data_IF_067000569848
#
_entry.id   IF_067000569848
#
_cell.length_a   1.000
_cell.length_b   1.000
_cell.length_c   1.000
_cell.angle_alpha   90.00
_cell.angle_beta   90.00
_cell.angle_gamma   90.00
#
_symmetry.space_group_name_H-M   'P 1'
#
loop_
_entity.id
_entity.type
_entity.pdbx_description
1 polymer ?
#
# COMPACT_ATOMS: atom_id res chain seq x y z
N UNK A 1 15.12 -0.04 -14.33
CA UNK A 1 15.84 0.27 -13.30
C UNK A 1 17.03 0.46 -12.88
N UNK A 2 16.75 1.85 -12.16
CA UNK A 2 18.12 2.46 -11.47
C UNK A 2 18.65 1.80 -10.30
N UNK A 3 19.65 2.18 -10.55
CA UNK A 3 20.37 0.77 -9.56
C UNK A 3 21.03 1.90 -7.83
N UNK A 4 21.01 1.50 -6.66
CA UNK A 4 21.75 2.89 -5.85
C UNK A 4 23.45 2.06 -6.04
N UNK A 5 23.92 1.27 -6.56
CA UNK A 5 25.37 0.41 -6.86
C UNK A 5 26.13 1.94 -6.98
N UNK A 6 26.14 2.77 -7.77
CA UNK A 6 27.28 4.17 -7.61
C UNK A 6 27.31 4.96 -6.45
N UNK A 7 25.85 4.96 -5.75
CA UNK A 7 25.48 5.59 -4.35
C UNK A 7 26.72 4.70 -3.40
N UNK A 8 26.13 3.60 -2.96
CA UNK A 8 26.83 2.86 -2.26
C UNK A 8 28.07 2.62 -2.26
N UNK A 9 28.73 2.21 -3.06
CA UNK A 9 30.01 2.33 -3.79
C UNK A 9 31.02 3.65 -2.97
N UNK A 10 30.02 4.64 -3.79
CA UNK A 10 31.14 5.94 -3.27
C UNK A 10 30.69 6.25 -1.74
N UNK A 11 29.79 5.85 -1.12
CA UNK A 11 29.45 6.11 -0.25
C UNK A 11 30.69 4.94 1.36
N UNK A 12 30.85 4.07 0.36
CA UNK A 12 31.99 3.31 0.98
C UNK A 12 33.28 3.30 0.44
N UNK A 13 33.55 4.39 -0.36
CA UNK A 13 34.65 5.31 -0.80
C UNK A 13 35.67 3.72 -1.52
N UNK A 14 34.98 3.39 -2.33
CA UNK A 14 35.43 1.98 -3.16
C UNK A 14 35.31 2.62 -4.37
N UNK A 15 36.50 2.04 -5.41
CA UNK A 15 36.91 2.30 -6.87
C UNK A 15 36.16 1.06 -7.42
N UNK A 16 35.44 1.62 -8.75
CA UNK A 16 35.13 0.31 -9.42
C UNK A 16 36.23 -0.79 -9.63
N UNK A 17 37.39 -0.60 -9.56
CA UNK A 17 38.23 -2.26 -9.92
C UNK A 17 38.49 -2.55 -8.29
N UNK A 18 37.69 -1.63 -7.51
CA UNK A 18 38.29 -2.26 -5.77
C UNK A 18 36.51 -3.23 -5.84
N UNK A 19 35.62 -2.95 -6.57
CA UNK A 19 34.03 -3.60 -6.35
C UNK A 19 34.41 -5.19 -7.16
N UNK A 20 34.98 -4.65 -8.24
CA UNK A 20 35.35 -5.66 -9.34
C UNK A 20 35.80 -6.66 -8.78
N UNK A 21 37.09 -6.93 -8.07
CA UNK A 21 38.56 -7.31 -7.34
C UNK A 21 37.84 -8.02 -6.28
N UNK A 22 36.69 -7.24 -5.31
CA UNK A 22 36.08 -8.54 -4.56
C UNK A 22 34.57 -8.61 -4.76
N UNK A 23 34.03 -8.76 -5.85
CA UNK A 23 33.10 -10.12 -6.77
C UNK A 23 33.51 -11.11 -6.71
N UNK A 24 32.49 -12.04 -6.63
CA UNK A 24 33.34 -13.65 -6.73
C UNK A 24 32.09 -14.50 -7.93
N UNK A 25 32.15 -14.88 -9.57
CA UNK A 25 33.60 -14.55 -9.57
C UNK A 25 34.04 -13.27 -9.48
N UNK A 26 35.53 -12.68 -9.80
CA UNK A 26 36.01 -11.46 -9.95
C UNK A 26 36.07 -11.17 -11.63
N UNK A 27 35.61 -9.73 -11.33
CA UNK A 27 34.91 -8.95 -12.55
C UNK A 27 35.76 -7.56 -12.99
N UNK A 28 35.31 -7.19 -13.93
CA UNK A 28 35.86 -5.94 -14.36
C UNK A 28 35.37 -4.49 -13.88
N UNK A 29 36.08 -3.62 -13.76
CA UNK A 29 35.74 -2.41 -13.61
C UNK A 29 34.64 -1.86 -14.37
N UNK A 30 35.05 -2.01 -15.99
CA UNK A 30 33.96 -1.57 -17.12
C UNK A 30 32.77 -2.15 -16.95
N UNK A 31 32.72 -3.92 -16.35
CA UNK A 31 31.45 -4.37 -16.20
C UNK A 31 30.88 -3.63 -14.87
N UNK A 32 31.30 -3.04 -13.97
CA UNK A 32 30.97 -2.60 -12.81
C UNK A 32 30.42 -1.14 -13.31
N UNK A 33 30.97 -0.32 -14.18
CA UNK A 33 30.56 0.71 -14.52
C UNK A 33 29.71 0.53 -15.64
N UNK A 34 29.09 -0.37 -16.42
CA UNK A 34 27.66 -0.82 -17.11
C UNK A 34 26.70 -1.37 -16.18
N UNK A 35 26.68 -1.42 -15.17
CA UNK A 35 25.84 -1.66 -14.08
C UNK A 35 25.37 -0.83 -13.44
N UNK A 36 26.58 0.55 -13.09
CA UNK A 36 26.06 1.54 -12.37
C UNK A 36 25.25 2.48 -13.46
N UNK A 37 25.39 2.63 -14.60
CA UNK A 37 24.97 3.35 -15.57
C UNK A 37 23.55 2.80 -16.37
N UNK A 38 23.57 1.54 -15.68
CA UNK A 38 21.80 1.12 -16.42
C UNK A 38 21.85 0.55 -17.59
N UNK A 39 23.03 0.66 -18.32
CA UNK A 39 22.33 0.08 -19.86
C UNK A 39 22.59 -1.29 -20.51
N UNK A 40 22.25 -1.88 -19.17
CA UNK A 40 21.66 -3.58 -19.03
C UNK A 40 20.65 -3.73 -18.07
N UNK A 41 19.83 -4.88 -18.20
CA UNK A 41 18.70 -4.95 -16.83
C UNK A 41 20.03 -6.03 -16.02
N UNK A 42 20.06 -5.67 -14.83
CA UNK A 42 20.48 -6.82 -13.92
C UNK A 42 20.02 -7.66 -13.15
N UNK A 43 20.70 -8.70 -13.81
CA UNK A 43 19.34 -10.22 -13.44
C UNK A 43 19.79 -10.13 -11.67
N UNK A 44 19.35 -10.70 -10.64
CA UNK A 44 19.21 -10.85 -9.78
C UNK A 44 20.59 -11.64 -9.29
N UNK A 45 21.17 -12.60 -9.80
CA UNK A 45 22.21 -13.39 -9.21
C UNK A 45 23.78 -12.06 -9.56
N UNK A 46 23.44 -11.06 -10.29
CA UNK A 46 24.55 -9.93 -10.64
C UNK A 46 24.23 -8.85 -9.02
N UNK A 47 23.32 -8.72 -8.66
CA UNK A 47 22.95 -7.93 -7.39
C UNK A 47 23.38 -8.70 -6.36
N UNK A 48 23.39 -9.52 -6.35
CA UNK A 48 23.60 -10.56 -4.86
C UNK A 48 24.90 -10.28 -5.11
N UNK A 49 25.39 -10.52 -5.91
CA UNK A 49 27.28 -10.64 -5.83
C UNK A 49 27.70 -9.37 -5.81
N UNK A 50 26.96 -8.30 -6.04
CA UNK A 50 27.92 -6.81 -6.19
C UNK A 50 27.08 -6.70 -4.41
N UNK A 51 26.03 -6.78 -3.74
CA UNK A 51 25.68 -6.55 -2.62
C UNK A 51 26.61 -7.18 -1.55
N UNK A 52 27.31 -8.52 -2.16
CA UNK A 52 28.26 -9.01 -1.34
C UNK A 52 29.32 -8.51 -1.49
N UNK A 53 30.07 -8.06 -2.33
CA UNK A 53 31.39 -7.07 -3.00
C UNK A 53 30.99 -5.92 -1.99
N UNK A 54 29.76 -5.32 -2.08
CA UNK A 54 29.99 -3.77 -1.28
C UNK A 54 29.83 -4.16 0.14
N UNK A 55 28.95 -5.34 0.64
CA UNK A 55 29.00 -5.76 2.00
C UNK A 55 27.56 -4.91 2.62
N UNK A 56 26.75 -5.10 1.78
CA UNK A 56 25.25 -4.38 1.72
C UNK A 56 24.23 -5.69 1.20
N UNK A 57 22.80 -5.29 1.83
CA UNK A 57 21.70 -6.28 1.24
C UNK A 57 21.34 -5.99 0.34
N UNK A 58 20.91 -7.23 -0.47
CA UNK A 58 20.17 -6.75 -2.24
C UNK A 58 19.80 -5.68 -2.60
N UNK A 59 18.76 -5.54 -1.27
CA UNK A 59 17.44 -5.03 -1.31
C UNK A 59 18.45 -3.38 -1.29
N UNK A 60 19.56 -3.32 -0.94
CA UNK A 60 19.94 -1.58 -0.52
C UNK A 60 20.45 -1.00 -2.16
N UNK A 61 20.43 -2.29 -2.94
CA UNK A 61 21.06 -1.92 -4.26
C UNK A 61 20.20 -1.47 -5.12
N UNK A 62 18.91 -1.43 -4.90
CA UNK A 62 17.49 -1.66 -6.00
C UNK A 62 17.17 0.05 -5.57
N UNK A 63 17.13 0.76 -6.31
CA UNK A 63 16.41 2.37 -6.13
C UNK A 63 14.99 1.81 -6.60
N UNK A 64 13.92 1.78 -5.48
CA UNK A 64 12.49 2.10 -6.09
C UNK A 64 12.11 2.89 -6.79
N UNK A 65 11.01 2.91 -8.10
CA UNK A 65 11.10 3.94 -9.24
C UNK A 65 10.95 5.37 -8.55
N UNK A 66 11.38 5.98 -9.11
CA UNK A 66 11.04 7.38 -8.64
C UNK A 66 9.74 7.31 -9.17
N UNK A 67 8.95 8.12 -7.86
CA UNK A 67 7.42 8.15 -7.93
C UNK A 67 7.17 9.07 -8.39
N UNK A 68 6.46 9.43 -9.53
CA UNK A 68 6.03 10.69 -9.77
C UNK A 68 5.27 11.41 -8.50
N UNK A 69 5.13 12.09 -7.88
CA UNK A 69 4.27 12.80 -7.52
C UNK A 69 3.56 13.50 -8.46
N UNK A 70 2.25 13.75 -7.98
CA UNK A 70 1.21 14.55 -8.81
C UNK A 70 0.96 15.89 -8.02
N UNK A 71 1.39 17.07 -9.11
CA UNK A 71 1.28 18.61 -8.88
C UNK A 71 0.05 18.69 -8.26
N UNK A 72 0.14 19.12 -7.36
CA UNK A 72 -1.48 20.11 -7.32
C UNK A 72 -2.33 21.99 -7.78
N UNK A 73 -2.67 21.43 -8.99
CA UNK A 73 -2.84 22.61 -10.15
C UNK A 73 -3.32 23.42 -9.61
N UNK A 74 -4.80 23.00 -9.08
CA UNK A 74 -6.26 23.75 -7.85
C UNK A 74 -6.48 23.54 -6.89
N UNK A 75 -6.93 24.09 -6.07
CA UNK A 75 -7.71 23.46 -5.24
C UNK A 75 -9.46 23.74 -5.48
N UNK A 76 -10.35 22.56 -5.27
CA UNK A 76 -12.01 23.02 -5.58
C UNK A 76 -12.30 23.10 -4.65
N UNK A 77 -13.59 24.17 -4.30
CA UNK A 77 -14.41 23.87 -3.00
C UNK A 77 -15.67 25.10 -3.51
N UNK A 78 -16.77 25.53 -3.03
CA UNK A 78 -17.92 26.09 -3.63
C UNK A 78 -18.13 27.42 -4.00
N UNK A 79 -16.70 27.91 -4.42
CA UNK A 79 -16.56 28.97 -4.77
C UNK A 79 -15.47 28.95 -6.25
N UNK A 80 -15.45 27.44 -6.40
CA UNK A 80 -14.98 27.16 -7.64
C UNK A 80 -13.64 27.08 -8.00
N UNK A 81 -13.10 26.74 -9.00
CA UNK A 81 -10.89 26.30 -8.87
C UNK A 81 -10.30 27.66 -8.78
N UNK A 82 -9.44 27.33 -7.47
CA UNK A 82 -8.27 28.57 -7.06
C UNK A 82 -6.75 27.98 -7.07
N UNK A 83 -5.75 28.52 -7.29
CA UNK A 83 -5.00 28.39 -7.03
C UNK A 83 -3.95 28.09 -5.96
N UNK A 84 -3.34 27.11 -5.91
CA UNK A 84 -2.52 26.73 -4.46
C UNK A 84 -2.16 28.06 -3.70
N UNK A 85 -2.35 28.22 -2.36
CA UNK A 85 -1.02 29.51 -2.19
C UNK A 85 0.25 28.79 -1.60
N UNK A 86 0.95 28.06 -1.16
CA UNK A 86 1.92 27.12 -1.49
C UNK A 86 1.80 25.86 -2.62
N UNK A 87 3.25 25.24 -3.06
CA UNK A 87 3.41 24.40 -3.50
C UNK A 87 3.16 23.25 -3.28
N UNK A 88 2.35 22.39 -3.99
CA UNK A 88 1.84 21.19 -2.88
C UNK A 88 1.89 19.93 -4.06
N UNK A 89 1.99 18.52 -3.55
CA UNK A 89 2.01 17.52 -4.55
C UNK A 89 0.92 16.46 -3.90
N UNK A 90 0.66 15.53 -4.48
CA UNK A 90 0.04 14.23 -3.95
C UNK A 90 0.33 13.24 -4.69
N UNK A 91 0.67 12.32 -3.44
CA UNK A 91 1.17 11.27 -3.58
C UNK A 91 0.39 9.83 -3.97
N UNK A 92 0.14 9.52 -5.12
CA UNK A 92 -0.11 8.00 -5.67
C UNK A 92 -0.43 7.08 -4.45
N UNK A 93 -2.10 6.71 -4.81
CA UNK A 93 -2.67 5.43 -3.74
C UNK A 93 -1.63 4.36 -4.02
N UNK A 94 -0.90 3.65 -2.96
CA UNK A 94 -0.28 2.46 -3.06
C UNK A 94 -1.36 1.27 -2.65
N UNK A 95 -1.68 0.13 -2.95
CA UNK A 95 -1.61 -0.84 -2.03
C UNK A 95 -0.84 -1.56 -1.08
N UNK A 96 -1.13 -1.70 0.32
CA UNK A 96 -0.29 -2.35 1.36
C UNK A 96 -0.64 -4.00 1.33
N UNK A 97 0.32 -4.64 1.26
CA UNK A 97 -0.08 -6.28 1.78
C UNK A 97 -0.82 -6.49 2.38
N UNK A 98 -2.08 -7.16 2.38
CA UNK A 98 -3.02 -7.41 3.07
C UNK A 98 -4.55 -6.87 3.19
N UNK A 99 -4.81 -5.81 2.09
CA UNK A 99 -5.73 -5.14 2.02
C UNK A 99 -6.53 -6.26 1.24
N UNK A 100 -7.56 -5.60 1.11
CA UNK A 100 -8.88 -6.31 0.25
C UNK A 100 -9.84 -5.09 -0.16
N UNK A 101 -10.70 -5.41 -1.14
CA UNK A 101 -11.08 -4.35 -2.28
C UNK A 101 -12.91 -5.16 -2.11
N UNK A 102 -13.16 -4.34 -1.65
CA UNK A 102 -14.78 -4.17 -2.23
C UNK A 102 -15.28 -3.50 -3.75
N UNK A 103 -15.39 -4.32 -4.53
CA UNK A 103 -16.18 -3.34 -5.25
C UNK A 103 -17.59 -3.00 -5.67
N UNK A 104 -18.34 -1.96 -6.03
CA UNK A 104 -19.79 -1.59 -5.26
C UNK A 104 -20.18 -1.43 -7.13
N UNK A 105 -21.18 -2.80 -7.23
CA UNK A 105 -21.66 -2.98 -8.37
C UNK A 105 -23.53 -1.94 -8.62
N UNK A 106 -23.54 -1.57 -7.60
CA UNK A 106 -25.27 -0.63 -7.71
C UNK A 106 -24.76 0.62 -6.53
N UNK A 107 -24.95 1.86 -6.82
CA UNK A 107 -25.10 3.24 -5.65
C UNK A 107 -25.85 3.02 -4.36
N UNK A 108 -24.98 2.88 -3.87
CA UNK A 108 -25.69 2.76 -1.73
C UNK A 108 -24.72 3.73 -0.73
N UNK A 109 -25.87 4.23 -0.37
CA UNK A 109 -25.20 5.44 0.45
C UNK A 109 -24.14 6.73 -0.17
N UNK A 110 -22.93 6.81 0.45
CA UNK A 110 -22.28 7.48 -0.39
C UNK A 110 -21.66 6.94 -1.46
N UNK A 111 -21.57 5.37 -1.79
CA UNK A 111 -20.73 4.73 -2.81
C UNK A 111 -21.67 5.05 -4.17
N UNK A 112 -20.82 4.64 -5.37
CA UNK A 112 -20.96 4.74 -6.29
C UNK A 112 -20.98 3.49 -7.02
N UNK A 113 -21.99 3.05 -8.20
CA UNK A 113 -21.32 1.74 -9.08
C UNK A 113 -20.27 2.17 -10.03
N UNK A 114 -19.04 1.23 -9.90
CA UNK A 114 -17.76 1.24 -10.36
C UNK A 114 -16.80 1.68 -9.49
N UNK A 115 -17.45 1.82 -7.97
CA UNK A 115 -16.01 2.51 -7.13
C UNK A 115 -15.41 1.11 -6.56
N UNK A 116 -14.27 1.10 -6.13
CA UNK A 116 -13.40 0.24 -5.17
C UNK A 116 -13.05 1.03 -4.36
N UNK A 117 -13.74 0.06 -3.37
CA UNK A 117 -13.25 0.16 -1.62
C UNK A 117 -12.28 -0.55 -1.08
N UNK A 118 -11.14 0.47 -1.00
CA UNK A 118 -9.58 -0.47 -0.52
C UNK A 118 -10.19 -0.22 1.28
N UNK A 119 -9.88 -1.89 1.35
CA UNK A 119 -9.72 -2.32 3.26
C UNK A 119 -8.69 -2.98 3.69
N UNK A 120 -8.31 -2.51 5.13
CA UNK A 120 -7.40 -3.04 5.73
C UNK A 120 -8.20 -3.80 6.77
N UNK A 121 -7.88 -5.31 6.50
CA UNK A 121 -8.34 -6.38 7.38
C UNK A 121 -7.49 -6.16 9.07
N UNK A 122 -8.62 -6.36 9.46
CA UNK A 122 -8.20 -6.03 10.80
C UNK A 122 -8.87 -7.74 11.86
N UNK A 123 -7.36 -8.31 12.76
CA UNK A 123 -8.04 -8.93 13.62
C UNK A 123 -9.27 -8.82 15.13
N UNK A 124 -9.67 -9.58 15.60
CA UNK A 124 -10.37 -9.41 16.53
C UNK A 124 -10.10 -8.77 17.88
N UNK A 125 -8.66 -8.47 17.90
CA UNK A 125 -8.57 -7.67 18.92
C UNK A 125 -8.49 -6.36 18.77
N UNK A 126 -8.01 -5.80 17.18
CA UNK A 126 -8.15 -4.88 16.52
C UNK A 126 -9.01 -4.03 16.63
N UNK A 127 -10.72 -4.75 16.53
CA UNK A 127 -11.75 -4.43 15.92
C UNK A 127 -12.44 -2.66 16.69
N UNK A 128 -11.74 -2.57 17.74
CA UNK A 128 -12.01 -1.32 18.41
C UNK A 128 -11.45 -0.12 17.40
N UNK A 129 -10.72 -0.01 16.82
CA UNK A 129 -9.77 1.04 16.06
C UNK A 129 -11.01 1.26 14.81
N UNK A 130 -11.86 0.09 14.12
CA UNK A 130 -13.01 0.73 13.21
C UNK A 130 -14.26 0.98 13.71
N UNK A 131 -14.52 1.05 14.82
CA UNK A 131 -15.86 2.30 15.59
C UNK A 131 -16.24 3.40 14.79
N UNK A 132 -17.48 3.17 14.54
CA UNK A 132 -18.07 4.43 13.43
C UNK A 132 -17.61 4.68 12.02
N UNK A 133 -16.78 3.21 11.47
CA UNK A 133 -16.19 3.18 10.49
C UNK A 133 -17.05 2.17 9.52
N UNK A 134 -17.03 2.18 7.89
CA UNK A 134 -17.57 1.40 7.29
C UNK A 134 -17.12 0.31 7.02
N UNK A 135 -17.16 -0.96 7.55
CA UNK A 135 -16.49 -2.60 7.58
C UNK A 135 -17.10 -3.54 6.52
N UNK A 136 -16.38 -4.47 6.07
CA UNK A 136 -16.89 -5.56 5.54
C UNK A 136 -16.69 -6.80 6.86
N UNK A 137 -17.77 -7.35 6.94
CA UNK A 137 -17.74 -8.74 8.01
C UNK A 137 -18.30 -9.79 7.30
N UNK A 138 -17.16 -11.42 7.42
CA UNK A 138 -17.66 -11.93 6.87
C UNK A 138 -18.91 -12.98 7.81
N UNK A 139 -19.18 -13.73 6.89
CA UNK A 139 -21.14 -14.37 7.39
C UNK A 139 -20.97 -16.00 6.95
N UNK A 140 -21.58 -16.84 7.61
CA UNK A 140 -21.83 -17.98 7.51
C UNK A 140 -22.05 -18.14 5.77
N UNK A 141 -21.52 -19.76 4.97
CA UNK A 141 -21.00 -19.91 3.88
C UNK A 141 -20.74 -18.53 2.83
N UNK A 142 -19.74 -18.06 2.80
CA UNK A 142 -19.42 -17.38 2.47
C UNK A 142 -19.71 -15.91 1.86
N UNK A 143 -20.98 -15.41 2.72
CA UNK A 143 -21.46 -14.61 2.52
C UNK A 143 -20.70 -13.26 3.30
N UNK A 144 -21.37 -12.21 3.19
CA UNK A 144 -20.26 -10.80 3.69
C UNK A 144 -21.79 -9.97 4.26
N UNK A 145 -21.78 -8.73 5.39
CA UNK A 145 -22.17 -7.75 5.12
C UNK A 145 -21.36 -6.38 5.60
N UNK A 146 -21.58 -5.43 4.89
CA UNK A 146 -21.24 -4.50 4.59
C UNK A 146 -21.88 -3.03 5.51
N UNK A 147 -20.96 -2.70 5.87
CA UNK A 147 -22.09 -1.47 6.63
C UNK A 147 -21.11 -0.55 7.83
N UNK A 148 -21.72 0.70 8.58
CA UNK A 148 -21.39 0.70 9.97
C UNK A 148 -20.88 0.20 11.23
N UNK A 149 -19.55 -0.14 11.22
CA UNK A 149 -19.67 -0.64 12.60
C UNK A 149 -20.19 0.26 13.90
N UNK A 150 -21.37 0.25 14.60
CA UNK A 150 -21.97 1.03 15.46
C UNK A 150 -21.94 0.92 17.13
N UNK A 151 -21.13 -0.50 17.16
CA UNK A 151 -21.28 -0.83 18.48
C UNK A 151 -20.22 -2.30 18.32
N UNK A 152 -19.94 -2.86 19.43
CA UNK A 152 -19.01 -4.08 19.85
C UNK A 152 -19.48 -4.74 21.17
N UNK A 153 -19.44 -5.54 21.52
CA UNK A 153 -19.72 -6.09 23.05
C UNK A 153 -18.63 -7.01 23.55
N UNK A 154 -17.91 -7.46 24.49
CA UNK A 154 -17.27 -8.11 24.72
C UNK A 154 -17.17 -8.41 26.23
N UNK A 155 -17.10 -10.18 26.51
CA UNK A 155 -17.37 -10.59 27.23
C UNK A 155 -16.86 -12.55 27.40
N UNK A 156 -17.16 -13.41 28.43
CA UNK A 156 -16.88 -14.40 28.28
C UNK A 156 -17.34 -15.31 27.49
N UNK A 157 -18.59 -15.06 26.89
CA UNK A 157 -19.22 -15.56 25.84
C UNK A 157 -18.95 -15.35 24.60
N UNK A 158 -17.95 -14.83 24.32
CA UNK A 158 -17.66 -14.37 22.67
C UNK A 158 -17.92 -12.59 22.53
N UNK A 159 -17.65 -11.92 21.55
CA UNK A 159 -17.70 -11.13 21.08
C UNK A 159 -18.79 -10.31 20.02
N UNK A 160 -19.34 -9.58 19.83
CA UNK A 160 -20.51 -9.10 19.37
C UNK A 160 -20.16 -8.40 18.70
N UNK A 161 -20.33 -8.14 17.38
CA UNK A 161 -20.41 -6.83 16.55
C UNK A 161 -21.88 -6.09 16.28
N UNK A 162 -21.97 -4.82 16.44
CA UNK A 162 -23.05 -4.24 15.58
C UNK A 162 -22.62 -3.24 14.47
N UNK A 163 -23.88 -3.98 13.34
CA UNK A 163 -23.52 -3.17 12.10
C UNK A 163 -24.72 -2.81 11.86
N UNK A 164 -24.87 -1.21 10.99
CA UNK A 164 -26.06 -0.57 10.42
C UNK A 164 -25.53 -1.17 8.67
N UNK A 165 -26.21 -1.44 8.34
CA UNK A 165 -25.78 -1.64 7.05
C UNK A 165 -26.04 0.03 5.81
N UNK A 166 -25.71 0.23 4.84
CA UNK A 166 -25.63 1.34 4.29
C UNK A 166 -26.62 1.71 3.57
N UNK A 167 -27.87 0.70 3.39
CA UNK A 167 -29.21 1.05 3.22
C UNK A 167 -30.26 1.80 3.92
N UNK A 168 -31.00 2.85 3.01
CA UNK A 168 -31.95 4.02 4.02
C UNK A 168 -32.89 2.97 4.60
N UNK A 169 -33.20 3.52 5.75
CA UNK A 169 -34.44 2.53 6.55
C UNK A 169 -33.93 0.78 7.03
N UNK A 170 -32.39 0.66 6.88
CA UNK A 170 -31.95 -0.49 7.34
C UNK A 170 -31.88 -0.66 8.36
N UNK A 171 -32.26 -1.93 9.00
CA UNK A 171 -32.13 -2.18 10.64
C UNK A 171 -30.25 -2.66 11.27
N UNK A 172 -29.88 -2.49 12.37
CA UNK A 172 -29.23 -2.80 12.86
C UNK A 172 -28.67 -4.26 12.76
N UNK A 173 -27.70 -4.76 12.15
CA UNK A 173 -27.82 -6.32 12.43
C UNK A 173 -26.35 -6.68 13.51
N UNK A 174 -26.53 -7.73 13.93
CA UNK A 174 -25.23 -8.38 14.94
C UNK A 174 -24.75 -9.67 14.41
N UNK A 175 -23.74 -9.14 14.40
CA UNK A 175 -22.60 -10.72 13.84
C UNK A 175 -22.04 -11.15 15.02
N UNK A 176 -21.89 -12.82 15.38
CA UNK A 176 -21.61 -12.88 16.30
C UNK A 176 -20.20 -13.12 15.73
N UNK A 177 -18.83 -13.24 16.46
CA UNK A 177 -17.32 -13.67 17.13
C UNK A 177 -16.78 -13.59 15.39
N UNK A 178 -17.27 -12.88 14.76
CA UNK A 178 -16.31 -12.67 13.11
C UNK A 178 -14.84 -12.39 13.28
N UNK A 179 -14.64 -14.03 12.27
CA UNK A 179 -13.13 -14.20 12.55
C UNK A 179 -11.85 -12.66 12.05
N UNK A 180 -12.51 -12.16 11.19
CA UNK A 180 -12.02 -10.85 10.71
C UNK A 180 -13.06 -9.60 10.84
N UNK A 181 -12.82 -8.13 10.64
CA UNK A 181 -13.40 -7.33 9.69
C UNK A 181 -12.34 -6.59 8.64
N UNK A 182 -12.86 -6.38 7.30
CA UNK A 182 -11.77 -5.00 6.78
C UNK A 182 -12.69 -3.76 6.62
N UNK A 183 -11.76 -2.82 7.21
CA UNK A 183 -12.04 -1.46 7.90
C UNK A 183 -12.13 -0.98 6.33
N UNK A 184 -12.91 0.47 6.02
CA UNK A 184 -12.90 1.05 4.51
C UNK A 184 -12.13 2.14 5.10
N UNK A 185 -10.84 2.46 4.07
CA UNK A 185 -9.55 2.85 4.56
C UNK A 185 -9.51 3.97 3.13
N UNK A 186 -9.64 3.61 1.69
CA UNK A 186 -9.76 4.46 0.63
C UNK A 186 -10.66 3.96 -0.28
N UNK A 187 -11.04 5.22 -1.12
CA UNK A 187 -12.40 4.93 -1.78
C UNK A 187 -11.50 5.30 -3.18
N UNK A 188 -11.39 4.15 -4.32
CA UNK A 188 -10.99 4.63 -5.65
C UNK A 188 -12.29 4.82 -6.90
N UNK A 189 -12.19 5.66 -7.07
CA UNK A 189 -13.66 6.23 -7.83
C UNK A 189 -13.00 7.01 -9.62
N UNK A 190 -12.70 5.63 -10.39
CA UNK A 190 -12.29 6.22 -12.04
C UNK A 190 -14.02 7.07 -12.51
N UNK A 191 -13.76 8.34 -12.77
CA UNK A 191 -14.20 9.26 -13.08
C UNK A 191 -14.33 9.08 -14.12
#
# INVERSE_FOLDING_TARGET
>A
MITAIREVRRAKGLTLEDVARRCDPPTTAQTIGRLETGTRTVSVGWLNRIADALGVDAADLVKLPERPEIPVAALLDGGGAQAPRREANVAPPRAAPGLVAVTVAGGIGDYRAGDEIWCERLAPDAFANAMNRDVLVPRPAGRFLFGRLIGREGGENGGKLHLLPLGAGTRQQVVNDPAWIACAIRLVRPL
#
